data_IF_078268140434
#
_entry.id   IF_078268140434
#
_cell.length_a   1.000
_cell.length_b   1.000
_cell.length_c   1.000
_cell.angle_alpha   90.00
_cell.angle_beta   90.00
_cell.angle_gamma   90.00
#
_symmetry.space_group_name_H-M   'P 1'
#
loop_
_entity.id
_entity.type
_entity.pdbx_description
1 polymer ?
#
# COMPACT_ATOMS: atom_id res chain seq x y z
N UNK A 1 7.72 -15.68 14.65
CA UNK A 1 7.75 -16.93 14.25
C UNK A 1 8.46 -16.96 12.87
N UNK A 2 9.01 -15.66 12.17
CA UNK A 2 9.85 -15.66 11.04
C UNK A 2 11.20 -15.75 11.53
N UNK A 3 11.39 -15.14 12.56
CA UNK A 3 12.83 -15.59 13.49
C UNK A 3 13.01 -17.22 13.83
N UNK A 4 12.36 -17.55 14.44
CA UNK A 4 12.21 -19.07 14.45
C UNK A 4 12.82 -20.11 13.11
N UNK A 5 12.23 -19.77 12.22
CA UNK A 5 11.97 -21.17 11.16
C UNK A 5 13.65 -20.27 10.44
N UNK A 6 14.27 -18.97 10.62
CA UNK A 6 15.27 -18.57 10.07
C UNK A 6 16.73 -19.34 11.10
N UNK A 7 16.66 -19.37 11.89
CA UNK A 7 17.35 -19.96 13.30
C UNK A 7 17.18 -21.90 12.99
N UNK A 8 16.26 -22.37 12.71
CA UNK A 8 16.15 -23.73 12.32
C UNK A 8 16.72 -23.88 11.33
N UNK A 9 16.28 -23.08 9.74
CA UNK A 9 17.08 -23.58 8.82
C UNK A 9 18.53 -23.58 8.79
N UNK A 10 19.15 -22.18 9.60
CA UNK A 10 20.41 -22.02 9.59
C UNK A 10 21.45 -22.85 10.30
N UNK A 11 20.40 -23.61 11.21
CA UNK A 11 21.41 -25.28 12.22
C UNK A 11 21.86 -25.49 11.31
N UNK A 12 22.93 -26.29 11.46
CA UNK A 12 23.91 -27.55 10.72
C UNK A 12 23.06 -28.85 10.85
N UNK A 13 21.74 -28.50 10.09
CA UNK A 13 21.53 -29.65 9.92
C UNK A 13 21.44 -29.46 7.78
N UNK A 14 21.50 -31.13 7.83
CA UNK A 14 21.20 -31.58 5.91
C UNK A 14 20.17 -31.42 5.48
N UNK A 15 18.91 -30.60 5.43
CA UNK A 15 17.52 -29.92 5.32
C UNK A 15 17.79 -30.01 3.69
N UNK A 16 16.87 -30.84 3.20
CA UNK A 16 16.56 -30.74 1.69
C UNK A 16 15.10 -30.01 1.60
N UNK A 17 14.55 -28.77 1.16
CA UNK A 17 13.78 -28.19 0.67
C UNK A 17 13.35 -28.61 -1.23
N UNK A 18 12.39 -29.03 -1.58
CA UNK A 18 11.78 -29.27 -2.45
C UNK A 18 10.16 -28.55 -2.86
N UNK A 19 9.93 -27.75 -4.19
CA UNK A 19 9.19 -27.14 -4.34
C UNK A 19 8.44 -28.50 -5.02
N UNK A 20 6.59 -28.24 -4.80
CA UNK A 20 5.97 -29.67 -5.34
C UNK A 20 4.84 -28.46 -5.73
N UNK A 21 4.17 -29.04 -6.62
CA UNK A 21 3.00 -28.21 -7.64
C UNK A 21 1.74 -28.50 -6.47
N UNK A 22 0.53 -27.59 -6.02
CA UNK A 22 -0.78 -28.16 -5.65
C UNK A 22 -1.42 -28.57 -6.59
N UNK A 23 -2.23 -29.40 -5.98
CA UNK A 23 -3.32 -29.98 -6.30
C UNK A 23 -3.20 -30.87 -8.08
N UNK A 24 -1.87 -31.95 -7.77
CA UNK A 24 -1.36 -32.35 -9.23
C UNK A 24 -1.71 -34.36 -8.42
N UNK A 25 -2.64 -34.54 -7.18
CA UNK A 25 -2.98 -35.98 -6.93
C UNK A 25 -1.60 -36.16 -5.73
N UNK A 26 -0.90 -35.18 -5.48
CA UNK A 26 0.29 -36.24 -4.61
C UNK A 26 -0.78 -36.33 -3.18
N UNK A 27 -0.59 -37.11 -2.60
CA UNK A 27 -1.40 -37.91 -1.62
C UNK A 27 -0.98 -36.70 -0.35
N UNK A 28 0.72 -36.73 0.38
CA UNK A 28 1.25 -35.93 1.56
C UNK A 28 0.27 -34.78 0.99
N UNK A 29 0.83 -34.09 0.35
CA UNK A 29 0.22 -32.38 -0.34
C UNK A 29 -1.25 -32.26 -0.20
N UNK A 30 -1.83 -33.61 -0.79
CA UNK A 30 -3.21 -33.26 -0.43
C UNK A 30 -3.66 -33.65 0.56
N UNK A 31 -3.23 -33.89 1.48
CA UNK A 31 -3.70 -34.34 2.92
C UNK A 31 -3.69 -32.67 3.68
N UNK A 32 -2.35 -32.70 3.65
CA UNK A 32 -1.55 -31.73 4.66
C UNK A 32 -2.65 -30.07 3.87
N UNK A 33 -2.70 -29.73 2.33
CA UNK A 33 -4.10 -28.65 2.13
C UNK A 33 -5.69 -29.30 2.57
N UNK A 34 -5.88 -30.85 2.61
CA UNK A 34 -6.95 -30.96 3.16
C UNK A 34 -7.21 -30.69 4.81
N UNK A 35 -6.17 -31.09 5.40
CA UNK A 35 -6.10 -30.35 6.78
C UNK A 35 -5.78 -28.72 7.29
N UNK A 36 -5.05 -28.03 6.39
CA UNK A 36 -5.07 -27.04 6.85
C UNK A 36 -6.29 -26.15 6.34
N UNK A 37 -7.42 -26.79 5.12
CA UNK A 37 -8.29 -26.19 4.91
C UNK A 37 -9.52 -26.67 5.68
N UNK A 38 -9.61 -27.66 6.70
CA UNK A 38 -10.02 -28.15 7.98
C UNK A 38 -9.66 -26.87 9.10
N UNK A 39 -8.88 -26.85 8.81
CA UNK A 39 -8.39 -25.81 9.96
C UNK A 39 -9.11 -24.57 10.20
N UNK A 40 -9.07 -24.08 8.37
CA UNK A 40 -9.97 -22.61 8.38
C UNK A 40 -11.34 -22.77 8.92
N UNK A 41 -12.01 -23.67 8.75
CA UNK A 41 -13.13 -24.44 8.51
C UNK A 41 -13.71 -24.28 9.95
N UNK A 42 -12.56 -24.72 11.18
CA UNK A 42 -13.06 -25.34 12.61
C UNK A 42 -12.98 -23.50 13.58
N UNK A 43 -12.25 -22.73 12.80
CA UNK A 43 -12.05 -21.80 13.33
C UNK A 43 -13.22 -20.62 13.58
N UNK A 44 -13.85 -19.73 14.84
CA UNK A 44 -14.93 -19.59 14.77
C UNK A 44 -15.28 -18.31 13.90
N UNK A 45 -16.78 -18.29 13.22
CA UNK A 45 -16.69 -17.62 12.28
C UNK A 45 -17.01 -15.73 12.84
N UNK A 46 -15.79 -15.28 12.38
CA UNK A 46 -15.46 -14.14 13.19
C UNK A 46 -16.83 -13.40 12.19
N UNK A 47 -17.71 -13.14 12.74
CA UNK A 47 -19.05 -12.43 12.21
C UNK A 47 -19.09 -10.61 12.16
N UNK A 48 -18.18 -9.76 11.23
CA UNK A 48 -17.89 -8.35 11.35
C UNK A 48 -19.68 -8.25 11.28
N UNK A 49 -19.75 -7.24 12.68
CA UNK A 49 -21.08 -6.77 12.63
C UNK A 49 -21.59 -5.82 11.66
N UNK A 50 -20.60 -5.02 10.36
CA UNK A 50 -20.42 -4.53 9.32
C UNK A 50 -19.84 -4.82 8.35
N UNK A 51 -20.17 -5.15 6.96
CA UNK A 51 -19.48 -5.46 5.69
C UNK A 51 -18.22 -4.86 5.40
N UNK A 52 -17.33 -6.20 5.22
CA UNK A 52 -15.99 -5.51 5.12
C UNK A 52 -15.57 -4.00 4.29
N UNK A 53 -16.68 -3.94 3.25
CA UNK A 53 -16.52 -2.54 2.55
C UNK A 53 -16.61 -1.50 3.44
N UNK A 54 -17.80 -1.43 4.29
CA UNK A 54 -18.13 -0.26 5.02
C UNK A 54 -16.72 -0.07 5.69
N UNK A 55 -15.72 -1.01 6.68
CA UNK A 55 -15.11 -0.73 7.43
C UNK A 55 -13.42 -0.18 6.14
N UNK A 56 -13.64 -0.12 5.02
CA UNK A 56 -12.27 -0.22 3.84
C UNK A 56 -12.81 0.95 4.06
N UNK A 57 -14.20 1.62 3.53
CA UNK A 57 -14.75 2.78 3.35
C UNK A 57 -14.45 3.94 4.63
N UNK A 58 -14.67 3.30 5.94
CA UNK A 58 -14.29 4.06 6.82
C UNK A 58 -12.65 4.96 7.13
N UNK A 59 -11.81 3.46 6.41
CA UNK A 59 -10.42 3.66 6.64
C UNK A 59 -10.17 4.79 5.53
N UNK A 60 -10.50 4.22 4.57
CA UNK A 60 -9.93 5.74 3.87
C UNK A 60 -10.30 6.97 3.90
N UNK A 61 -11.51 6.99 4.59
CA UNK A 61 -12.18 8.32 4.94
C UNK A 61 -11.56 8.96 5.91
N UNK A 62 -10.81 8.27 6.74
CA UNK A 62 -9.97 8.41 8.00
C UNK A 62 -8.63 9.20 7.79
N UNK A 63 -8.09 8.27 6.77
CA UNK A 63 -6.58 8.78 5.67
C UNK A 63 -6.65 10.09 5.49
N UNK A 64 -7.96 10.11 4.11
CA UNK A 64 -7.93 11.27 3.85
C UNK A 64 -8.18 12.17 4.70
N UNK A 65 -8.63 12.58 5.72
CA UNK A 65 -8.97 13.15 6.63
C UNK A 65 -7.33 13.85 6.80
N UNK A 66 -6.75 12.74 7.69
CA UNK A 66 -5.35 13.10 8.16
C UNK A 66 -4.42 13.53 6.72
N UNK A 67 -4.49 12.95 5.89
CA UNK A 67 -3.83 13.80 4.69
C UNK A 67 -4.09 15.73 4.28
N UNK A 68 -5.55 15.70 4.40
CA UNK A 68 -6.28 16.76 4.21
C UNK A 68 -5.32 17.70 5.72
N UNK A 69 -5.65 17.38 6.08
CA UNK A 69 -4.90 17.98 8.11
C UNK A 69 -3.49 18.52 7.69
N UNK A 70 -2.85 17.16 6.95
CA UNK A 70 -1.56 17.76 6.72
C UNK A 70 -0.76 18.69 5.42
N UNK A 71 -1.95 18.84 4.69
CA UNK A 71 -1.97 19.30 3.60
C UNK A 71 -2.41 20.64 3.97
N UNK A 72 -3.56 21.00 4.89
CA UNK A 72 -3.90 22.84 4.81
C UNK A 72 -2.47 22.70 6.22
N UNK A 73 -1.97 22.61 6.80
CA UNK A 73 -1.59 22.71 7.96
C UNK A 73 0.55 22.56 7.70
N UNK A 74 0.68 22.23 6.07
CA UNK A 74 2.27 22.06 5.66
C UNK A 74 3.09 23.12 5.61
N UNK A 75 4.42 23.04 5.81
CA UNK A 75 4.66 24.34 5.75
C UNK A 75 5.43 24.49 4.07
N UNK A 76 5.81 23.26 3.84
CA UNK A 76 5.90 23.16 2.00
C UNK A 76 5.17 22.77 1.37
N UNK A 77 5.15 23.41 0.16
CA UNK A 77 4.22 23.02 -0.97
C UNK A 77 3.10 24.27 -0.92
N UNK A 78 2.72 25.66 -0.48
CA UNK A 78 1.90 25.98 -0.49
C UNK A 78 1.64 26.30 -2.03
N UNK A 79 2.35 26.83 -2.77
CA UNK A 79 1.86 27.32 -4.50
C UNK A 79 0.94 26.09 -4.95
N UNK A 80 1.29 24.65 -4.58
CA UNK A 80 0.41 23.49 -5.16
C UNK A 80 -1.00 23.80 -4.50
N UNK A 81 -1.15 24.02 -3.06
CA UNK A 81 -1.95 24.17 -2.48
C UNK A 81 -2.99 24.78 -2.81
N UNK A 82 -2.86 26.23 -3.72
CA UNK A 82 -3.60 27.23 -3.81
C UNK A 82 -4.04 26.72 -4.83
N UNK A 83 -3.44 25.80 -5.45
CA UNK A 83 -4.61 25.28 -6.93
C UNK A 83 -5.27 24.18 -6.41
N UNK A 84 -4.57 22.83 -5.56
CA UNK A 84 -5.08 21.73 -5.33
C UNK A 84 -5.54 21.72 -3.55
N UNK A 85 -6.67 22.31 -3.15
CA UNK A 85 -6.86 22.74 -1.72
C UNK A 85 -6.88 21.42 -0.94
N UNK A 86 -7.57 20.79 -1.79
CA UNK A 86 -7.93 19.24 -1.16
C UNK A 86 -7.47 18.18 -1.99
N UNK A 87 -7.13 17.43 -0.92
CA UNK A 87 -6.76 16.58 -1.12
C UNK A 87 -8.09 14.87 -1.55
N UNK A 88 -7.28 14.09 -2.60
CA UNK A 88 -8.53 13.08 -3.30
C UNK A 88 -7.62 12.23 -3.51
N UNK A 89 -8.21 10.83 -3.97
CA UNK A 89 -7.92 9.42 -4.57
C UNK A 89 -7.87 9.59 -5.62
N UNK A 90 -8.22 10.43 -6.36
CA UNK A 90 -8.50 11.05 -7.89
C UNK A 90 -7.11 11.77 -8.17
N UNK A 91 -7.01 11.44 -9.23
CA UNK A 91 -5.59 12.36 -9.89
C UNK A 91 -6.50 13.67 -10.84
N UNK A 92 -5.78 14.66 -10.39
CA UNK A 92 -6.19 15.90 -11.45
C UNK A 92 -6.17 16.08 -12.40
N UNK A 93 -5.70 15.15 -12.90
CA UNK A 93 -5.92 15.07 -14.32
C UNK A 93 -4.97 15.83 -15.66
N UNK A 94 -3.53 16.46 -14.73
CA UNK A 94 -2.90 16.97 -15.05
C UNK A 94 -2.00 16.29 -16.04
N UNK A 95 -1.27 16.57 -17.00
CA UNK A 95 0.02 16.21 -18.29
C UNK A 95 0.94 16.41 -17.13
N UNK A 96 2.31 15.85 -17.64
CA UNK A 96 3.40 15.81 -17.19
C UNK A 96 4.20 17.33 -16.55
N UNK A 97 3.59 17.82 -17.73
CA UNK A 97 4.51 19.28 -18.11
C UNK A 97 3.83 19.97 -17.16
N UNK A 98 2.54 20.17 -16.78
CA UNK A 98 1.85 20.82 -15.84
C UNK A 98 2.19 20.47 -14.34
N UNK A 99 2.69 19.31 -14.01
CA UNK A 99 2.78 18.37 -13.05
C UNK A 99 4.45 19.22 -12.80
N UNK A 100 5.25 19.03 -13.28
CA UNK A 100 6.65 19.54 -12.91
C UNK A 100 6.52 20.69 -12.68
N UNK A 101 5.54 21.87 -13.71
CA UNK A 101 5.68 23.29 -13.35
C UNK A 101 4.84 23.51 -11.89
N UNK A 102 3.88 23.02 -11.50
CA UNK A 102 3.05 22.92 -10.25
C UNK A 102 3.70 22.46 -9.08
N UNK A 103 4.54 21.45 -9.28
CA UNK A 103 5.73 21.26 -8.06
C UNK A 103 6.64 22.22 -8.09
N UNK A 104 7.31 22.82 -9.21
CA UNK A 104 8.61 23.33 -8.91
C UNK A 104 9.71 22.09 -9.43
N UNK A 105 9.20 21.21 -9.69
CA UNK A 105 10.50 20.16 -10.33
C UNK A 105 10.56 20.25 -11.71
N UNK A 106 10.24 21.21 -12.61
CA UNK A 106 10.80 21.50 -13.96
C UNK A 106 12.25 22.29 -14.26
N UNK A 107 13.09 21.73 -14.59
CA UNK A 107 14.65 22.75 -14.43
C UNK A 107 13.84 24.19 -15.31
N UNK A 108 13.13 24.56 -14.45
CA UNK A 108 13.22 26.32 -15.17
C UNK A 108 14.36 26.77 -14.80
N UNK A 109 15.35 27.43 -15.78
CA UNK A 109 16.15 28.01 -15.05
C UNK A 109 15.90 29.30 -15.00
N UNK A 110 16.11 29.95 -13.71
CA UNK A 110 15.79 31.04 -13.25
C UNK A 110 15.64 32.26 -14.14
N UNK A 111 15.25 32.17 -15.61
CA UNK A 111 15.44 33.64 -16.45
C UNK A 111 14.10 34.65 -16.51
N UNK A 112 13.13 33.89 -15.52
CA UNK A 112 12.00 35.27 -15.74
C UNK A 112 12.22 36.23 -14.70
N UNK A 113 14.15 36.77 -14.20
CA UNK A 113 13.86 37.95 -13.48
C UNK A 113 15.09 38.89 -14.63
N UNK A 114 14.24 39.00 -15.39
CA UNK A 114 15.40 40.36 -16.07
C UNK A 114 14.29 40.97 -17.26
N UNK A 115 12.80 41.38 -16.83
CA UNK A 115 12.09 42.23 -17.55
C UNK A 115 11.44 43.43 -16.37
N UNK A 116 11.84 43.83 -15.56
CA UNK A 116 11.40 45.43 -15.51
C UNK A 116 12.57 46.32 -15.67
N UNK A 117 12.07 46.64 -16.35
CA UNK A 117 12.71 48.16 -16.62
C UNK A 117 11.72 49.41 -16.60
#
# INVERSE_FOLDING_TARGET
MVRVIQTLLLSPKHIHLRWLKAHVGYLSNECADQLAKGTITKGDSFFLPKPLFYLNSEIRSAALSIWQDNWDNGETGSSTHHIVPRVSNKPVGWNREELLFVTGHWPFPSYLQSSNT
#
